data_IF_818020418034
#
_entry.id   IF_818020418034
#
_cell.length_a   1.000
_cell.length_b   1.000
_cell.length_c   1.000
_cell.angle_alpha   90.00
_cell.angle_beta   90.00
_cell.angle_gamma   90.00
#
_symmetry.space_group_name_H-M   'P 1'
#
loop_
_entity.id
_entity.type
_entity.pdbx_description
1 polymer ?
#
# COMPACT_ATOMS: atom_id res chain seq x y z
N UNK A 1 3.30 -76.32 8.52
CA UNK A 1 4.38 -76.33 9.48
C UNK A 1 5.84 -75.94 8.00
N UNK A 2 6.36 -74.89 8.46
CA UNK A 2 6.30 -73.97 9.33
C UNK A 2 6.41 -72.39 8.84
N UNK A 3 6.58 -71.41 10.35
CA UNK A 3 6.59 -70.71 10.15
C UNK A 3 8.03 -69.45 9.63
N UNK A 4 7.94 -68.23 9.13
CA UNK A 4 8.01 -67.29 9.71
C UNK A 4 8.40 -66.01 8.72
N UNK A 5 8.16 -64.50 9.66
CA UNK A 5 8.34 -63.49 8.93
C UNK A 5 9.53 -62.57 8.93
N UNK A 6 9.70 -62.11 7.86
CA UNK A 6 10.01 -60.62 7.92
C UNK A 6 9.94 -59.09 7.06
N UNK A 7 9.78 -58.16 7.46
CA UNK A 7 9.22 -56.82 6.85
C UNK A 7 10.75 -56.07 6.89
N UNK A 8 11.07 -55.21 5.78
CA UNK A 8 11.32 -54.42 6.22
C UNK A 8 11.81 -53.29 4.64
N UNK A 9 10.85 -52.67 4.50
CA UNK A 9 11.07 -51.14 4.37
C UNK A 9 11.64 -50.55 2.79
N UNK A 10 10.55 -49.90 2.45
CA UNK A 10 11.00 -48.91 1.16
C UNK A 10 11.78 -47.76 1.85
N UNK A 11 12.46 -46.98 1.44
CA UNK A 11 12.92 -45.81 1.00
C UNK A 11 12.88 -44.98 0.34
N UNK A 12 11.86 -44.24 0.03
CA UNK A 12 11.62 -42.67 -0.81
C UNK A 12 12.30 -41.96 -0.31
N UNK A 13 13.84 -41.66 -1.08
CA UNK A 13 14.51 -40.41 -0.89
C UNK A 13 13.88 -39.31 -1.81
N UNK A 14 13.10 -38.71 -0.85
CA UNK A 14 12.99 -37.28 -0.53
C UNK A 14 14.05 -36.49 -0.99
N UNK A 15 14.30 -36.00 -2.27
CA UNK A 15 15.01 -34.87 -2.29
C UNK A 15 14.55 -33.64 -2.18
N UNK A 16 14.24 -32.92 -1.01
CA UNK A 16 14.11 -31.72 -0.75
C UNK A 16 15.06 -31.04 -1.21
N UNK A 17 15.38 -30.22 -2.73
CA UNK A 17 15.81 -29.01 -3.28
C UNK A 17 14.93 -28.04 -2.19
N UNK A 18 14.97 -27.47 -1.04
CA UNK A 18 14.78 -26.37 -0.40
C UNK A 18 15.63 -24.63 -1.74
N UNK A 19 14.24 -24.17 -2.49
CA UNK A 19 14.99 -23.04 -3.09
C UNK A 19 15.30 -22.28 -1.83
N UNK A 20 16.48 -21.93 -2.00
CA UNK A 20 16.94 -20.36 -1.16
C UNK A 20 15.88 -19.28 -1.80
N UNK A 21 14.63 -18.68 -1.10
CA UNK A 21 14.19 -17.70 -0.68
C UNK A 21 15.28 -16.49 -1.42
N UNK A 22 15.32 -16.32 -2.69
CA UNK A 22 16.00 -14.93 -2.80
C UNK A 22 14.55 -13.99 -2.17
N UNK A 23 15.00 -13.29 -1.41
CA UNK A 23 13.68 -12.49 -1.13
C UNK A 23 13.51 -11.81 -2.55
N UNK A 24 12.44 -12.30 -3.24
CA UNK A 24 12.06 -11.47 -3.99
C UNK A 24 11.73 -9.78 -3.46
N UNK A 25 12.11 -8.55 -3.87
CA UNK A 25 11.56 -7.31 -3.88
C UNK A 25 10.97 -7.18 -4.97
N UNK A 26 9.78 -7.98 -5.16
CA UNK A 26 8.79 -7.91 -5.74
C UNK A 26 7.51 -7.63 -4.73
N UNK A 27 7.01 -6.09 -4.42
CA UNK A 27 5.90 -6.00 -4.18
C UNK A 27 5.99 -4.38 -4.09
N UNK A 28 6.76 -3.80 -4.66
CA UNK A 28 6.42 -2.39 -5.13
C UNK A 28 4.86 -2.24 -6.13
N UNK A 29 4.11 -1.32 -5.11
CA UNK A 29 2.94 -2.07 -5.86
C UNK A 29 2.48 -0.44 -6.33
N UNK A 30 2.61 0.57 -7.09
CA UNK A 30 2.41 1.74 -7.21
C UNK A 30 2.27 2.49 -6.46
N UNK A 31 2.77 3.07 -5.54
CA UNK A 31 3.43 4.08 -4.75
C UNK A 31 4.97 4.17 -3.54
N UNK A 32 5.48 5.24 -3.52
CA UNK A 32 6.32 5.48 -2.70
C UNK A 32 5.38 5.69 -1.19
N UNK A 33 6.56 4.56 -0.32
CA UNK A 33 6.96 4.26 0.75
C UNK A 33 5.19 3.25 1.63
N UNK A 34 5.21 3.57 2.83
CA UNK A 34 3.86 2.88 3.32
C UNK A 34 2.32 2.80 2.89
N UNK A 35 2.50 4.04 1.73
CA UNK A 35 1.15 4.64 1.23
C UNK A 35 1.33 3.67 -0.32
N UNK A 36 2.02 3.04 -0.89
CA UNK A 36 2.49 2.09 -2.10
C UNK A 36 1.88 0.76 -1.58
N UNK A 37 0.98 0.75 -0.69
CA UNK A 37 0.21 -0.76 -0.04
C UNK A 37 -1.20 -0.48 -0.10
N UNK A 38 -1.49 0.46 -0.47
CA UNK A 38 -3.19 0.79 -0.41
C UNK A 38 -3.64 1.97 -1.41
N UNK A 39 -2.59 2.48 -1.84
CA UNK A 39 -3.31 3.50 -2.89
C UNK A 39 -2.11 3.72 -3.93
N UNK A 40 -2.32 4.20 -5.35
CA UNK A 40 -1.48 4.41 -6.21
C UNK A 40 -0.80 5.65 -6.05
N UNK A 41 -0.42 6.43 -6.84
CA UNK A 41 0.59 7.39 -6.79
C UNK A 41 -0.33 8.85 -6.35
N UNK A 42 -1.78 8.92 -7.13
CA UNK A 42 -2.81 9.42 -6.83
C UNK A 42 -4.11 8.67 -6.67
N UNK A 43 -4.90 9.18 -5.43
CA UNK A 43 -6.14 8.64 -5.20
C UNK A 43 -7.26 9.85 -4.49
N UNK A 44 -8.63 9.44 -4.56
CA UNK A 44 -9.07 10.29 -4.34
C UNK A 44 -9.59 9.80 -2.78
N UNK A 45 -9.27 11.23 -2.18
CA UNK A 45 -9.29 11.67 -0.86
C UNK A 45 -11.00 11.72 -0.33
N UNK A 46 -11.94 12.60 -1.29
CA UNK A 46 -13.46 12.59 -1.59
C UNK A 46 -13.76 13.18 -3.28
N UNK A 47 -14.78 12.85 -3.45
CA UNK A 47 -15.64 11.51 -3.28
C UNK A 47 -14.50 10.20 -3.25
N UNK A 48 -15.51 9.44 -2.05
CA UNK A 48 -14.37 8.30 -2.14
C UNK A 48 -14.16 7.30 -3.53
N UNK A 49 -13.28 6.50 -3.79
CA UNK A 49 -12.73 5.77 -5.03
C UNK A 49 -13.46 4.56 -4.81
N UNK A 50 -13.50 3.93 -6.33
CA UNK A 50 -13.42 2.39 -6.25
C UNK A 50 -12.72 2.00 -5.71
N UNK A 51 -12.07 0.52 -4.60
CA UNK A 51 -11.21 -0.06 -4.52
C UNK A 51 -10.02 0.26 -5.21
N UNK A 52 -8.96 0.35 -5.14
CA UNK A 52 -7.71 0.40 -5.33
C UNK A 52 -6.76 -1.03 -5.86
N UNK A 53 -6.35 -0.88 -6.93
CA UNK A 53 -5.66 -2.32 -7.21
C UNK A 53 -4.55 -2.09 -7.90
N UNK A 54 -2.86 -2.31 -7.64
CA UNK A 54 -1.94 -2.25 -8.60
C UNK A 54 -2.30 -2.70 -10.08
N UNK A 55 -2.63 -3.94 -10.00
CA UNK A 55 -2.67 -4.84 -11.20
C UNK A 55 -3.85 -3.90 -12.39
N UNK A 56 -4.89 -3.35 -11.89
CA UNK A 56 -5.49 -2.80 -12.46
C UNK A 56 -5.49 -0.99 -12.56
N UNK A 57 -4.61 0.05 -12.00
CA UNK A 57 -4.57 1.21 -12.14
C UNK A 57 -4.18 1.72 -13.14
N UNK A 58 -3.62 1.42 -13.95
CA UNK A 58 -3.14 1.54 -15.22
C UNK A 58 -4.17 1.12 -16.64
N UNK A 59 -5.27 0.59 -16.06
CA UNK A 59 -6.30 0.06 -16.60
C UNK A 59 -7.42 1.07 -16.90
N UNK A 60 -7.76 1.75 -17.77
CA UNK A 60 -9.04 2.69 -18.26
C UNK A 60 -10.21 1.52 -18.24
N UNK A 61 -11.37 2.46 -17.47
CA UNK A 61 -11.34 3.63 -17.16
C UNK A 61 -11.10 4.10 -15.81
N UNK A 62 -11.12 3.15 -14.81
CA UNK A 62 -11.59 3.25 -13.46
C UNK A 62 -10.25 2.87 -12.97
N UNK A 63 -8.66 1.76 -13.10
CA UNK A 63 -8.30 1.71 -12.52
C UNK A 63 -8.34 0.79 -11.56
N UNK A 64 -9.78 0.03 -11.25
CA UNK A 64 -10.57 -1.00 -10.60
C UNK A 64 -10.65 -2.43 -11.39
N UNK A 65 -10.98 -3.25 -10.30
CA UNK A 65 -11.91 -4.57 -11.17
C UNK A 65 -13.10 -4.39 -10.22
N UNK A 66 -13.42 -3.62 -10.07
CA UNK A 66 -14.59 -3.44 -9.27
C UNK A 66 -15.40 -2.44 -10.06
N UNK A 67 -16.48 -2.56 -10.20
CA UNK A 67 -17.81 -2.02 -11.01
C UNK A 67 -18.74 -0.79 -10.13
N UNK A 68 -19.30 0.21 -10.23
CA UNK A 68 -20.19 0.70 -9.20
C UNK A 68 -20.73 0.24 -8.00
N UNK A 69 -20.46 0.99 -6.96
CA UNK A 69 -20.80 0.44 -5.72
C UNK A 69 -21.68 1.13 -5.07
N UNK A 70 -20.73 1.63 -3.95
CA UNK A 70 -21.85 2.70 -2.63
C UNK A 70 -21.43 4.47 -3.58
N UNK A 71 -22.57 5.01 -4.03
CA UNK A 71 -22.52 6.33 -4.27
C UNK A 71 -22.61 7.03 -3.35
N UNK A 72 -20.99 8.15 -3.02
CA UNK A 72 -21.06 9.44 -2.75
C UNK A 72 -22.09 10.74 -3.01
N UNK A 73 -22.82 11.04 -1.93
CA UNK A 73 -24.01 11.91 -2.25
C UNK A 73 -22.63 13.49 -2.88
N UNK A 74 -23.57 13.99 -3.91
CA UNK A 74 -22.59 15.46 -4.62
C UNK A 74 -23.17 16.45 -4.81
N UNK A 75 -23.04 17.56 -4.73
CA UNK A 75 -23.59 18.58 -4.70
C UNK A 75 -23.85 18.72 -6.29
N UNK A 76 -25.15 20.13 -6.87
CA UNK A 76 -25.31 19.99 -8.07
C UNK A 76 -24.76 21.45 -8.17
N UNK A 77 -23.98 22.16 -7.33
CA UNK A 77 -23.40 23.43 -7.42
C UNK A 77 -22.29 23.38 -6.35
N UNK A 78 -21.35 23.83 -6.65
CA UNK A 78 -19.97 24.45 -6.03
C UNK A 78 -19.37 22.93 -5.18
N UNK A 79 -19.39 21.45 -6.13
CA UNK A 79 -18.66 20.18 -6.40
C UNK A 79 -17.43 20.60 -5.92
N UNK A 80 -16.65 20.06 -5.56
CA UNK A 80 -15.45 19.68 -5.30
C UNK A 80 -14.63 18.20 -5.38
N UNK A 81 -13.46 17.99 -5.16
CA UNK A 81 -12.42 16.81 -5.10
C UNK A 81 -11.42 17.28 -4.91
N UNK A 82 -11.15 16.21 -3.51
CA UNK A 82 -10.16 16.11 -2.87
C UNK A 82 -8.93 14.49 -3.11
N UNK A 83 -7.76 15.05 -3.51
CA UNK A 83 -6.73 14.09 -3.84
C UNK A 83 -5.56 13.89 -2.50
N UNK A 84 -5.56 12.25 -2.30
CA UNK A 84 -4.26 12.23 -1.85
C UNK A 84 -3.22 11.97 -2.70
N UNK A 85 -2.01 12.41 -2.65
CA UNK A 85 -1.19 12.28 -3.41
C UNK A 85 -0.05 11.43 -2.77
N UNK A 86 0.36 10.38 -2.97
CA UNK A 86 1.91 9.79 -2.75
C UNK A 86 3.24 10.09 -3.25
N UNK A 87 2.86 10.45 -4.41
CA UNK A 87 4.18 10.77 -5.45
C UNK A 87 3.71 11.63 -6.34
N UNK A 88 4.33 12.49 -7.21
CA UNK A 88 4.31 13.31 -8.32
C UNK A 88 3.43 12.92 -9.22
N UNK A 89 2.92 13.74 -9.65
CA UNK A 89 2.17 13.08 -10.94
C UNK A 89 2.09 14.41 -11.92
N UNK A 90 1.27 14.46 -13.26
CA UNK A 90 1.62 15.37 -14.04
C UNK A 90 0.22 14.92 -15.25
N UNK A 91 0.42 15.78 -16.20
CA UNK A 91 -1.15 15.70 -16.80
C UNK A 91 -2.56 15.66 -16.06
N UNK A 92 -2.77 15.54 -14.77
CA UNK A 92 -4.03 15.47 -14.29
C UNK A 92 -5.34 16.01 -14.38
N UNK A 93 -6.37 15.14 -15.00
CA UNK A 93 -7.52 15.22 -15.88
C UNK A 93 -8.28 14.62 -14.94
N UNK A 94 -9.80 15.27 -14.78
CA UNK A 94 -10.96 14.78 -14.00
C UNK A 94 -12.20 15.06 -15.07
N UNK A 95 -12.41 13.67 -15.85
CA UNK A 95 -13.53 13.84 -16.26
C UNK A 95 -14.82 12.92 -15.62
N UNK A 96 -15.95 13.94 -16.42
CA UNK A 96 -17.38 12.89 -15.51
C UNK A 96 -18.08 12.34 -16.67
N UNK A 97 -18.72 10.67 -16.25
CA UNK A 97 -19.65 10.43 -17.27
C UNK A 97 -21.02 10.22 -16.58
N UNK A 98 -22.02 10.68 -17.20
CA UNK A 98 -23.74 11.08 -16.54
C UNK A 98 -24.30 9.93 -16.76
N UNK A 99 -23.50 8.86 -16.17
CA UNK A 99 -24.29 7.81 -16.48
C UNK A 99 -24.29 6.75 -15.17
N UNK A 100 -25.18 6.03 -15.08
CA UNK A 100 -25.58 5.06 -13.63
C UNK A 100 -24.33 3.81 -13.71
N UNK A 101 -23.37 3.21 -14.92
CA UNK A 101 -22.54 2.42 -15.09
C UNK A 101 -21.86 2.69 -16.49
N UNK A 102 -20.19 3.60 -16.37
CA UNK A 102 -20.38 3.58 -17.33
C UNK A 102 -18.85 2.61 -17.25
N UNK A 103 -18.54 1.90 -18.39
CA UNK A 103 -17.64 0.60 -18.45
C UNK A 103 -16.30 1.52 -19.57
N UNK A 104 -16.56 2.46 -20.21
CA UNK A 104 -15.44 2.53 -21.42
C UNK A 104 -15.10 4.04 -21.23
N UNK A 105 -13.44 3.84 -21.94
CA UNK A 105 -12.94 5.50 -21.57
C UNK A 105 -13.96 6.87 -22.38
N UNK A 106 -14.63 6.23 -23.53
CA UNK A 106 -15.70 7.10 -24.87
C UNK A 106 -16.62 7.32 -23.54
N UNK A 107 -17.21 7.04 -22.41
CA UNK A 107 -18.26 7.34 -21.55
C UNK A 107 -17.86 8.65 -20.67
N UNK A 108 -16.59 9.48 -20.91
CA UNK A 108 -15.93 9.94 -19.98
C UNK A 108 -15.27 11.94 -20.87
N UNK A 109 -16.92 11.90 -21.05
CA UNK A 109 -16.37 13.16 -22.68
C UNK A 109 -16.13 14.39 -21.94
N UNK A 110 -16.83 14.67 -20.48
CA UNK A 110 -16.46 16.30 -20.11
C UNK A 110 -15.87 16.09 -19.02
N UNK A 111 -14.57 17.06 -19.67
CA UNK A 111 -13.55 17.77 -18.57
C UNK A 111 -13.79 18.41 -17.49
N UNK A 112 -14.33 18.36 -16.36
CA UNK A 112 -14.49 19.02 -15.28
C UNK A 112 -13.41 19.90 -14.33
N UNK A 113 -12.67 19.71 -14.28
CA UNK A 113 -11.57 20.59 -14.08
C UNK A 113 -10.07 20.79 -14.86
N UNK A 114 -9.75 22.46 -15.24
CA UNK A 114 -9.16 22.62 -16.46
C UNK A 114 -7.47 22.97 -16.08
N UNK A 115 -7.10 22.00 -16.76
CA UNK A 115 -5.61 22.05 -17.05
C UNK A 115 -4.21 21.89 -15.93
N UNK A 116 -4.75 20.84 -15.05
CA UNK A 116 -3.55 20.57 -14.12
C UNK A 116 -1.91 19.76 -14.51
N UNK A 117 -1.33 20.67 -14.66
CA UNK A 117 0.07 19.90 -15.04
C UNK A 117 0.86 18.82 -14.57
N UNK A 118 1.38 19.49 -13.14
CA UNK A 118 1.75 19.04 -12.01
C UNK A 118 0.87 18.91 -10.86
N UNK A 119 1.24 18.01 -10.19
CA UNK A 119 0.96 17.65 -8.56
C UNK A 119 1.97 17.55 -8.37
N UNK A 120 1.95 17.45 -6.72
CA UNK A 120 3.10 17.08 -5.71
C UNK A 120 2.93 16.43 -4.72
N UNK A 121 3.49 15.45 -3.94
CA UNK A 121 2.92 14.30 -2.81
C UNK A 121 2.71 15.51 -1.77
N UNK A 122 1.17 15.21 -0.91
CA UNK A 122 0.74 15.89 -0.32
C UNK A 122 -1.02 15.72 -0.05
N UNK A 123 -1.69 16.71 -0.10
CA UNK A 123 -2.87 16.78 -0.52
C UNK A 123 -3.38 18.08 -1.32
N UNK A 124 -4.13 17.94 -2.35
CA UNK A 124 -4.99 18.78 -3.18
C UNK A 124 -6.23 18.44 -3.04
N UNK A 125 -7.16 19.96 -3.24
CA UNK A 125 -8.68 20.01 -3.69
C UNK A 125 -8.50 20.94 -4.73
N UNK A 126 -9.35 20.26 -5.57
CA UNK A 126 -10.02 21.11 -6.73
C UNK A 126 -11.46 21.60 -6.92
N UNK A 127 -11.75 22.66 -7.35
CA UNK A 127 -12.94 22.94 -7.72
C UNK A 127 -13.82 22.40 -8.88
N UNK A 128 -14.88 21.89 -9.19
CA UNK A 128 -15.70 21.16 -10.26
C UNK A 128 -16.44 22.48 -11.29
N UNK A 129 -16.21 22.06 -12.30
CA UNK A 129 -16.49 23.28 -13.06
C UNK A 129 -18.53 23.05 -13.15
N UNK A 130 -19.23 23.95 -13.68
CA UNK A 130 -20.59 23.94 -13.20
C UNK A 130 -21.06 22.73 -14.53
N UNK A 131 -21.92 21.97 -13.74
CA UNK A 131 -22.49 20.60 -13.97
C UNK A 131 -23.73 21.21 -15.44
N UNK A 132 -23.64 20.27 -16.17
CA UNK A 132 -24.92 20.87 -17.53
C UNK A 132 -26.40 20.73 -16.75
N UNK A 133 -27.14 21.49 -17.13
CA UNK A 133 -28.59 21.81 -16.88
C UNK A 133 -29.44 21.18 -16.74
N UNK A 134 -28.89 20.10 -17.48
CA UNK A 134 -29.72 18.82 -18.27
C UNK A 134 -29.54 18.48 -16.63
N UNK A 135 -29.01 18.07 -15.71
CA UNK A 135 -28.14 17.17 -14.83
C UNK A 135 -29.43 17.92 -13.36
N UNK A 136 -30.01 16.61 -12.86
CA UNK A 136 -30.84 17.10 -11.57
C UNK A 136 -30.52 16.06 -10.63
N UNK A 137 -31.17 16.66 -9.44
CA UNK A 137 -31.19 15.77 -8.26
C UNK A 137 -31.29 14.59 -8.40
N UNK A 138 -30.73 13.56 -7.56
CA UNK A 138 -30.90 12.05 -8.25
C UNK A 138 -30.06 11.77 -9.11
N UNK A 139 -29.84 12.31 -10.17
CA UNK A 139 -28.83 11.77 -11.24
C UNK A 139 -27.80 11.21 -10.76
N UNK A 140 -27.29 9.97 -11.44
CA UNK A 140 -25.92 9.20 -11.16
C UNK A 140 -24.98 9.86 -12.13
N UNK A 141 -23.52 9.76 -11.33
CA UNK A 141 -22.34 10.37 -12.31
C UNK A 141 -21.22 9.39 -11.37
N UNK A 142 -20.36 9.44 -12.81
CA UNK A 142 -19.27 8.93 -12.23
C UNK A 142 -17.62 10.20 -12.53
N UNK A 143 -16.87 10.17 -11.60
CA UNK A 143 -15.87 11.19 -12.03
C UNK A 143 -14.56 10.19 -12.09
N UNK A 144 -13.89 10.86 -13.21
CA UNK A 144 -12.66 9.58 -13.40
C UNK A 144 -11.73 10.58 -13.20
N UNK A 145 -10.21 10.23 -12.54
CA UNK A 145 -9.17 10.33 -12.52
C UNK A 145 -7.91 10.52 -13.34
N UNK A 146 -7.82 10.39 -14.17
CA UNK A 146 -6.78 10.48 -15.33
C UNK A 146 -5.44 11.22 -15.09
N UNK A 147 -4.30 10.66 -14.70
CA UNK A 147 -2.78 10.85 -14.36
C UNK A 147 -1.90 10.14 -15.25
N UNK A 148 -0.80 11.11 -15.24
CA UNK A 148 0.61 10.45 -15.41
C UNK A 148 1.75 10.56 -14.07
N UNK A 149 2.43 9.20 -13.70
CA UNK A 149 3.20 9.46 -13.17
C UNK A 149 4.32 8.41 -13.34
N UNK A 150 5.74 8.49 -13.23
CA UNK A 150 6.73 7.42 -13.73
C UNK A 150 6.75 6.64 -12.08
N UNK A 151 7.11 5.12 -12.09
CA UNK A 151 7.36 4.40 -11.02
C UNK A 151 8.93 3.82 -11.42
N UNK A 152 9.61 3.82 -10.21
CA UNK A 152 11.01 3.66 -10.52
C UNK A 152 10.96 1.99 -10.45
N UNK A 153 11.51 1.63 -11.84
CA UNK A 153 12.06 0.24 -11.98
C UNK A 153 11.04 -0.16 -12.77
N UNK A 154 9.93 0.29 -13.19
CA UNK A 154 8.67 0.52 -14.23
C UNK A 154 8.99 1.05 -15.67
N UNK A 155 8.15 0.63 -16.87
CA UNK A 155 8.34 1.22 -17.60
C UNK A 155 9.56 1.73 -18.17
N UNK A 156 10.89 1.43 -18.01
CA UNK A 156 11.80 1.74 -18.25
C UNK A 156 11.56 3.21 -17.53
N UNK A 157 11.31 3.45 -16.29
CA UNK A 157 11.39 5.07 -16.44
C UNK A 157 11.09 5.87 -17.01
N UNK A 158 9.52 5.80 -17.48
CA UNK A 158 8.40 6.49 -18.37
C UNK A 158 7.32 6.98 -18.11
N UNK A 159 6.67 7.65 -17.72
CA UNK A 159 5.35 7.57 -17.54
C UNK A 159 4.41 7.20 -18.10
N UNK A 160 3.42 6.32 -17.04
CA UNK A 160 2.36 5.58 -17.27
C UNK A 160 1.27 6.15 -16.94
N UNK A 161 0.48 6.00 -17.43
CA UNK A 161 -1.51 6.82 -17.54
C UNK A 161 -1.79 5.47 -16.25
N UNK A 162 -2.58 6.51 -15.18
CA UNK A 162 -3.46 5.87 -14.04
C UNK A 162 -4.27 6.37 -13.89
N UNK A 163 -5.60 5.48 -13.45
CA UNK A 163 -6.89 6.35 -13.31
C UNK A 163 -7.58 5.75 -12.14
N UNK A 164 -8.43 6.49 -11.60
CA UNK A 164 -9.42 5.98 -10.09
C UNK A 164 -10.65 6.65 -10.75
N UNK A 165 -12.00 5.96 -10.28
CA UNK A 165 -13.26 6.36 -10.31
C UNK A 165 -13.87 6.70 -8.78
N UNK A 166 -14.26 7.22 -8.94
CA UNK A 166 -15.68 8.02 -7.99
C UNK A 166 -16.97 8.24 -8.06
N UNK A 167 -17.97 7.21 -7.71
CA UNK A 167 -19.27 7.33 -7.94
C UNK A 167 -20.32 8.22 -7.20
N UNK A 168 -20.83 8.90 -8.16
CA UNK A 168 -21.88 10.00 -6.80
C UNK A 168 -23.14 9.78 -7.40
N UNK A 169 -23.83 10.44 -6.60
CA UNK A 169 -25.16 10.94 -6.67
C UNK A 169 -25.99 12.30 -6.72
N UNK A 170 -26.19 12.89 -7.43
CA UNK A 170 -26.28 14.52 -7.54
C UNK A 170 -27.30 14.83 -6.51
N UNK A 171 -27.19 15.50 -5.79
CA UNK A 171 -28.23 16.14 -4.74
C UNK A 171 -28.28 17.79 -4.67
N UNK A 172 -29.57 18.22 -4.20
CA UNK A 172 -29.48 19.68 -4.17
C UNK A 172 -28.53 20.39 -3.24
N UNK A 173 -27.78 21.70 -3.25
CA UNK A 173 -27.28 22.50 -2.39
C UNK A 173 -27.72 22.57 -1.01
N UNK A 174 -28.64 22.31 -0.88
CA UNK A 174 -29.46 22.63 0.51
C UNK A 174 -29.67 21.29 1.09
N UNK A 175 -29.08 20.05 0.47
CA UNK A 175 -29.17 18.48 0.82
C UNK A 175 -27.59 17.91 1.43
N UNK A 176 -27.00 19.15 0.79
CA UNK A 176 -25.28 18.79 1.16
C UNK A 176 -24.74 19.46 2.45
N UNK A 177 -24.64 18.24 3.41
CA UNK A 177 -24.28 18.97 4.41
C UNK A 177 -23.24 18.51 4.95
N UNK A 178 -21.84 17.69 3.75
CA UNK A 178 -20.96 17.54 3.99
C UNK A 178 -19.59 18.62 4.55
N UNK A 179 -18.72 18.06 5.18
CA UNK A 179 -18.02 19.39 4.90
C UNK A 179 -16.71 18.84 4.09
N UNK A 180 -16.25 18.90 2.86
CA UNK A 180 -15.13 18.13 2.23
C UNK A 180 -13.98 18.81 3.19
N UNK A 181 -13.03 18.09 3.12
CA UNK A 181 -11.13 18.53 3.71
C UNK A 181 -10.84 19.32 2.51
N UNK A 182 -11.39 20.37 1.99
CA UNK A 182 -10.70 20.83 0.57
C UNK A 182 -9.76 21.80 0.40
N UNK A 183 -8.39 21.33 1.26
CA UNK A 183 -7.19 22.11 1.32
C UNK A 183 -5.99 21.76 0.61
N UNK A 184 -4.79 22.60 0.16
CA UNK A 184 -4.03 22.54 -0.47
C UNK A 184 -2.63 22.69 0.14
N UNK A 185 -1.83 21.44 1.01
CA UNK A 185 -0.39 21.43 1.11
C UNK A 185 0.47 20.04 0.38
N UNK A 186 1.52 20.15 0.33
CA UNK A 186 2.52 19.90 -0.35
C UNK A 186 3.22 18.89 1.40
N UNK A 187 3.89 17.94 0.69
CA UNK A 187 4.85 17.10 1.70
C UNK A 187 5.91 18.34 2.36
N UNK A 188 6.43 18.73 1.64
CA UNK A 188 7.92 19.56 1.72
C UNK A 188 7.25 20.59 2.81
N UNK A 189 6.17 21.24 2.80
CA UNK A 189 5.80 22.17 3.76
C UNK A 189 5.79 21.88 4.91
N UNK A 190 5.43 20.18 5.53
CA UNK A 190 5.96 19.75 6.66
C UNK A 190 7.61 19.79 6.76
N UNK A 191 8.58 19.79 6.26
CA UNK A 191 9.89 19.31 5.85
C UNK A 191 10.50 21.08 6.52
N UNK A 192 9.88 21.76 6.09
CA UNK A 192 10.22 23.08 6.76
C UNK A 192 9.98 23.58 7.70
N UNK A 193 9.17 22.55 8.62
CA UNK A 193 8.72 23.42 9.93
C UNK A 193 9.55 23.42 11.22
N UNK A 194 10.63 23.76 11.25
CA UNK A 194 11.66 24.08 12.30
C UNK A 194 12.53 25.00 12.20
N UNK A 195 11.42 25.96 11.50
CA UNK A 195 11.81 27.59 12.14
C UNK A 195 10.42 27.66 13.42
N UNK A 196 11.27 27.88 14.63
CA UNK A 196 10.59 28.31 15.85
C UNK A 196 10.95 29.77 15.95
N UNK A 197 9.56 30.36 14.77
CA UNK A 197 9.52 31.61 15.09
C UNK A 197 8.75 32.02 16.40
N UNK A 198 9.64 32.08 17.26
CA UNK A 198 9.38 32.98 19.01
C UNK A 198 8.28 33.69 18.97
N UNK A 199 7.29 33.81 18.62
CA UNK A 199 6.29 35.14 18.49
C UNK A 199 5.93 35.34 20.69
N UNK A 200 6.91 36.15 20.42
CA UNK A 200 6.75 35.93 22.23
C UNK A 200 5.47 37.68 21.99
N UNK A 201 4.41 37.15 23.20
CA UNK A 201 3.52 37.84 23.28
C UNK A 201 3.58 39.19 24.46
N UNK A 202 3.92 40.37 23.93
CA UNK A 202 4.13 41.39 24.61
C UNK A 202 2.36 42.37 24.71
N UNK A 203 1.82 42.00 25.59
CA UNK A 203 0.34 42.06 26.40
C UNK A 203 1.21 43.53 26.50
N UNK A 204 0.35 44.67 25.61
CA UNK A 204 -0.57 45.75 26.74
C UNK A 204 -1.90 46.23 26.32
N UNK A 205 -2.88 45.59 27.89
CA UNK A 205 -3.92 45.83 27.77
C UNK A 205 -5.18 47.45 27.59
N UNK A 206 -5.71 47.20 27.09
CA UNK A 206 -7.18 47.83 27.70
C UNK A 206 -8.38 47.75 26.67
N UNK A 207 -9.27 46.75 27.88
CA UNK A 207 -10.75 46.76 27.58
C UNK A 207 -11.32 46.85 26.63
N UNK A 208 -12.93 46.22 26.50
CA UNK A 208 -13.79 45.73 27.45
C UNK A 208 -14.96 45.33 26.41
N UNK A 209 -15.75 44.19 26.98
CA UNK A 209 -16.65 43.71 27.57
C UNK A 209 -16.92 42.66 27.60
N UNK A 210 -17.73 42.12 29.18
CA UNK A 210 -17.77 40.84 29.59
C UNK A 210 -18.46 40.12 29.19
N UNK A 211 -18.82 38.43 29.80
CA UNK A 211 -19.47 37.17 28.77
C UNK A 211 -20.70 36.83 29.75
N UNK A 212 -21.06 36.09 29.06
CA UNK A 212 -21.78 34.95 29.49
C UNK A 212 -21.96 33.40 28.82
N UNK A 213 -20.99 32.68 29.60
CA UNK A 213 -20.79 31.25 29.77
C UNK A 213 -21.68 30.59 29.59
N UNK A 214 -21.69 29.39 28.92
CA UNK A 214 -21.94 27.93 29.09
C UNK A 214 -21.14 26.60 29.14
N UNK A 215 -20.60 25.71 29.78
CA UNK A 215 -19.78 25.34 29.61
C UNK A 215 -19.52 23.82 29.79
N UNK A 216 -18.94 22.99 29.42
CA UNK A 216 -18.44 21.81 29.38
C UNK A 216 -18.30 20.97 27.80
N UNK A 217 -17.21 19.82 27.40
CA UNK A 217 -16.08 19.62 28.47
C UNK A 217 -15.42 18.52 27.21
N UNK A 218 -13.90 19.15 26.89
CA UNK A 218 -13.15 18.38 25.89
C UNK A 218 -12.43 17.47 26.86
N UNK A 219 -12.79 16.12 26.65
CA UNK A 219 -11.89 15.20 27.26
C UNK A 219 -10.15 14.81 25.99
N UNK A 220 -9.37 14.99 27.22
CA UNK A 220 -7.98 15.15 26.70
C UNK A 220 -7.67 13.72 26.69
N UNK A 221 -7.40 13.25 25.49
CA UNK A 221 -6.55 11.66 25.33
C UNK A 221 -4.87 12.03 25.73
N UNK A 222 -4.28 11.39 26.71
CA UNK A 222 -3.12 11.00 27.01
C UNK A 222 -2.33 10.57 25.81
N UNK A 223 -1.82 11.19 25.10
CA UNK A 223 -0.78 10.80 24.19
C UNK A 223 0.14 10.76 24.91
N UNK A 224 0.98 9.73 24.65
CA UNK A 224 2.45 9.35 24.93
C UNK A 224 3.39 9.66 24.75
N UNK A 225 4.20 10.64 25.64
CA UNK A 225 5.55 11.36 25.11
C UNK A 225 6.40 10.82 23.99
N UNK A 226 6.53 12.04 23.24
CA UNK A 226 7.45 11.44 22.42
C UNK A 226 8.82 11.12 22.47
N UNK A 227 9.38 11.32 23.82
CA UNK A 227 9.91 10.80 24.01
C UNK A 227 10.07 8.70 24.56
N UNK A 228 8.97 8.32 24.93
CA UNK A 228 8.43 7.46 25.59
C UNK A 228 8.45 6.29 23.86
N UNK A 229 7.76 7.17 23.11
CA UNK A 229 7.95 6.58 21.38
C UNK A 229 9.38 6.26 20.88
N UNK A 230 10.14 6.93 21.26
CA UNK A 230 11.69 7.08 20.82
C UNK A 230 12.65 5.43 21.41
N UNK A 231 12.07 5.77 22.79
CA UNK A 231 12.77 4.64 24.05
C UNK A 231 12.20 2.77 23.49
N UNK A 232 11.37 3.01 23.22
CA UNK A 232 10.74 1.74 22.57
C UNK A 232 11.73 1.35 21.04
N UNK A 233 11.46 1.88 20.50
CA UNK A 233 12.26 1.79 19.39
C UNK A 233 13.39 0.73 19.27
N UNK A 234 14.59 1.93 20.14
CA UNK A 234 15.70 1.19 20.07
C UNK A 234 15.75 0.20 20.90
N UNK A 235 14.90 -0.20 21.89
CA UNK A 235 14.96 -1.35 22.46
C UNK A 235 14.62 -2.56 21.77
N UNK A 236 13.85 -2.53 21.13
CA UNK A 236 13.26 -4.02 20.02
C UNK A 236 14.41 -4.31 19.33
N UNK A 237 15.41 -3.34 19.11
CA UNK A 237 16.33 -3.67 18.24
C UNK A 237 17.59 -4.46 18.96
N UNK A 238 17.87 -3.54 19.93
CA UNK A 238 18.93 -4.43 21.32
C UNK A 238 18.16 -5.76 21.89
N UNK A 239 16.86 -6.19 22.29
CA UNK A 239 16.27 -7.36 22.39
C UNK A 239 16.64 -8.62 21.30
N UNK A 240 16.05 -7.56 20.23
CA UNK A 240 16.00 -9.37 19.14
C UNK A 240 17.09 -9.76 18.67
N UNK A 241 18.11 -8.98 18.91
CA UNK A 241 19.27 -9.11 18.42
C UNK A 241 19.85 -9.96 19.46
N UNK A 242 20.06 -9.78 21.10
CA UNK A 242 20.06 -10.53 22.02
C UNK A 242 19.37 -12.07 21.74
N UNK A 243 17.34 -12.38 21.36
CA UNK A 243 16.96 -13.42 20.97
C UNK A 243 18.06 -13.93 19.95
N UNK A 244 18.04 -13.68 19.03
CA UNK A 244 18.62 -14.18 17.84
C UNK A 244 20.01 -15.32 17.99
N UNK A 245 20.65 -14.38 18.55
CA UNK A 245 22.17 -14.59 19.23
C UNK A 245 22.16 -16.02 20.23
N UNK A 246 20.82 -15.50 20.93
CA UNK A 246 20.97 -16.81 22.03
C UNK A 246 20.19 -18.00 21.53
N UNK A 247 19.66 -18.01 20.49
CA UNK A 247 18.96 -19.31 19.93
C UNK A 247 20.18 -19.91 18.58
N UNK A 248 20.59 -18.84 17.99
CA UNK A 248 22.32 -19.35 17.29
C UNK A 248 23.16 -20.52 18.22
N UNK A 249 23.69 -19.81 19.58
CA UNK A 249 24.57 -20.30 20.38
C UNK A 249 24.07 -21.37 21.02
N UNK A 250 22.76 -21.76 21.41
CA UNK A 250 21.93 -23.08 21.43
C UNK A 250 22.06 -24.11 20.70
N UNK A 251 21.39 -23.67 19.11
CA UNK A 251 21.95 -24.58 18.41
C UNK A 251 23.14 -25.15 18.24
N UNK A 252 23.98 -24.19 17.81
CA UNK A 252 25.41 -24.41 17.79
C UNK A 252 26.29 -25.37 18.64
N UNK A 253 25.85 -25.35 20.23
CA UNK A 253 26.23 -26.04 21.36
C UNK A 253 25.69 -27.12 21.44
N UNK A 254 24.20 -27.62 21.09
CA UNK A 254 24.16 -28.83 20.67
C UNK A 254 24.69 -30.02 19.36
N UNK A 255 24.88 -28.97 18.19
CA UNK A 255 25.70 -30.07 17.34
C UNK A 255 26.88 -30.32 17.67
N UNK A 256 27.66 -29.69 18.73
CA UNK A 256 29.32 -29.78 18.93
C UNK A 256 28.78 -31.34 20.95
N UNK A 257 27.44 -31.51 20.67
CA UNK A 257 27.63 -32.55 21.78
C UNK A 257 26.90 -33.94 20.96
N UNK A 258 26.92 -33.81 19.41
CA UNK A 258 26.74 -35.04 18.75
C UNK A 258 28.15 -35.50 18.01
N UNK A 259 29.29 -34.80 18.35
CA UNK A 259 30.32 -35.22 17.66
C UNK A 259 31.23 -36.04 18.05
N UNK A 260 30.98 -36.83 19.56
CA UNK A 260 32.01 -37.43 20.56
C UNK A 260 31.57 -39.18 20.35
N UNK A 261 31.35 -39.45 19.13
CA UNK A 261 30.95 -40.88 18.66
C UNK A 261 31.34 -41.71 17.88
N UNK A 262 32.44 -41.28 17.14
CA UNK A 262 32.82 -42.49 15.60
C UNK A 262 34.21 -42.45 16.31
N UNK A 263 34.44 -43.80 16.55
CA UNK A 263 35.84 -44.42 16.72
C UNK A 263 36.25 -45.04 15.18
N UNK A 264 37.59 -45.49 14.88
CA UNK A 264 37.83 -45.52 13.28
C UNK A 264 37.84 -46.90 13.41
N UNK A 265 37.01 -47.98 12.56
CA UNK A 265 37.27 -49.00 11.89
C UNK A 265 37.69 -49.20 10.83
N UNK A 266 38.97 -49.81 10.68
CA UNK A 266 40.12 -49.75 9.21
C UNK A 266 39.31 -51.53 8.73
N UNK A 267 39.35 -51.42 7.69
CA UNK A 267 38.84 -52.54 6.69
C UNK A 267 39.62 -52.72 5.26
N UNK A 268 40.52 -52.56 5.06
CA UNK A 268 41.59 -53.79 4.15
C UNK A 268 40.44 -53.88 2.94
N UNK A 269 41.48 -54.12 1.79
CA UNK A 269 40.87 -54.77 0.72
C UNK A 269 41.35 -55.85 0.24
N UNK A 270 40.34 -56.56 -0.35
CA UNK A 270 40.95 -57.78 -0.48
C UNK A 270 39.93 -58.83 -1.68
N UNK A 271 40.21 -58.60 -2.96
CA UNK A 271 41.09 -59.57 -4.24
C UNK A 271 39.67 -60.15 -4.86
N UNK A 272 39.57 -60.00 -5.68
CA UNK A 272 38.88 -60.53 -6.93
C UNK A 272 39.38 -61.98 -7.38
N UNK A 273 38.48 -63.10 -7.79
CA UNK A 273 38.67 -63.80 -9.05
C UNK A 273 37.83 -64.33 -9.00
N UNK A 274 37.50 -64.59 -10.69
CA UNK A 274 35.79 -64.84 -11.93
C UNK A 274 36.13 -66.48 -11.58
N UNK A 275 34.70 -66.99 -11.88
CA UNK A 275 34.72 -68.28 -12.96
C UNK A 275 33.97 -68.00 -14.18
N UNK A 276 34.16 -68.59 -15.26
CA UNK A 276 33.55 -68.90 -16.39
C UNK A 276 34.14 -70.32 -17.08
N UNK A 277 33.74 -71.27 -17.08
CA UNK A 277 34.42 -72.21 -18.02
C UNK A 277 33.21 -72.34 -19.11
N UNK A 278 33.43 -72.50 -20.47
CA UNK A 278 33.03 -73.51 -21.17
C UNK A 278 33.77 -73.45 -22.79
N UNK A 279 34.09 -74.74 -23.11
CA UNK A 279 34.46 -74.83 -24.09
C UNK A 279 33.58 -75.37 -25.39
N UNK A 280 34.28 -75.57 -26.88
CA UNK A 280 34.14 -76.42 -27.70
C UNK A 280 32.98 -76.05 -28.69
N UNK A 281 32.88 -75.77 -30.07
CA UNK A 281 32.81 -76.24 -31.05
C UNK A 281 33.71 -75.21 -32.40
N UNK A 282 34.35 -76.55 -33.02
CA UNK A 282 34.80 -76.73 -34.46
C UNK A 282 35.80 -75.77 -34.59
#
# INVERSE_FOLDING_TARGET
MYTNTLRLLAGLSWLAAAPLARADDDAEVHGEGDEGTIMGPVAFLWPDDRPWSATYDNIGPCGSSSGVSNRTIYPLTQGEVALSIADDAWNVAFYMAFDSDPETQSDFTEQVVSNITRIEAGHQCYKIASIPSSVTAGTNATIQLEYWSDYAGENNGKNETFYACADITFVEAADFTLSVPCFNVTAEDFVGGVETTTVSPSATATSTTSPSTSSSSSSSSDGLSTGAKAGIAVGVIVASLAIVGAFAFAFLRKRKSQQASVLPQTSEVRKDTASIASGTRE
#
